data_IF_963344303676
#
_entry.id   IF_963344303676
#
_cell.length_a   1.000
_cell.length_b   1.000
_cell.length_c   1.000
_cell.angle_alpha   90.00
_cell.angle_beta   90.00
_cell.angle_gamma   90.00
#
_symmetry.space_group_name_H-M   'P 1'
#
loop_
_entity.id
_entity.type
_entity.pdbx_description
1 polymer ?
#
# COMPACT_ATOMS: atom_id res chain seq x y z
N UNK A 1 17.70 69.09 13.20
CA UNK A 1 17.94 68.28 12.66
C UNK A 1 17.05 67.41 13.62
N UNK A 2 15.87 67.07 13.38
CA UNK A 2 14.87 65.48 13.20
C UNK A 2 15.20 64.35 13.31
N UNK A 3 15.47 63.11 13.62
CA UNK A 3 14.41 62.36 14.71
C UNK A 3 15.39 60.87 14.97
N UNK A 4 14.78 60.56 15.99
CA UNK A 4 14.62 58.83 16.61
C UNK A 4 14.49 58.92 17.79
N UNK A 5 12.82 57.97 17.85
CA UNK A 5 12.50 56.88 18.82
C UNK A 5 11.53 56.40 18.31
N UNK A 6 11.93 54.73 18.29
CA UNK A 6 10.86 53.56 18.22
C UNK A 6 9.96 53.42 16.81
N UNK A 7 9.88 51.77 17.00
CA UNK A 7 8.97 51.14 16.89
C UNK A 7 9.64 49.43 16.08
N UNK A 8 9.46 48.72 17.21
CA UNK A 8 9.98 47.05 17.09
C UNK A 8 8.40 46.52 16.16
N UNK A 9 8.64 46.00 15.34
CA UNK A 9 7.39 44.87 14.19
C UNK A 9 7.91 43.21 14.62
N UNK A 10 7.72 42.37 15.13
CA UNK A 10 8.20 41.45 14.49
C UNK A 10 7.88 40.80 13.47
N UNK A 11 7.59 40.83 12.19
CA UNK A 11 6.93 40.18 11.25
C UNK A 11 7.69 38.27 11.26
N UNK A 12 6.33 37.73 11.18
CA UNK A 12 6.15 36.37 11.53
C UNK A 12 5.87 35.63 10.48
N UNK A 13 7.38 35.23 9.71
CA UNK A 13 7.66 34.10 8.55
C UNK A 13 7.01 33.17 8.08
N UNK A 14 6.05 33.28 7.79
CA UNK A 14 4.55 32.24 7.53
C UNK A 14 5.44 31.10 6.20
N UNK A 15 6.02 30.09 7.18
CA UNK A 15 6.56 29.28 6.15
C UNK A 15 5.48 28.30 6.14
N UNK A 16 5.28 28.34 4.53
CA UNK A 16 4.25 27.79 3.80
C UNK A 16 4.75 26.26 3.55
N UNK A 17 4.13 25.47 4.23
CA UNK A 17 4.33 23.87 4.16
C UNK A 17 4.18 23.49 2.67
N UNK A 18 4.64 23.40 1.89
CA UNK A 18 5.19 22.84 0.70
C UNK A 18 4.60 20.98 1.09
N UNK A 19 3.19 20.53 0.90
CA UNK A 19 2.91 19.77 0.59
C UNK A 19 3.80 18.74 -0.40
N UNK A 20 4.73 17.54 0.07
CA UNK A 20 5.53 17.23 -0.73
C UNK A 20 4.70 16.50 -2.06
N UNK A 21 4.13 16.28 -2.48
CA UNK A 21 3.56 15.70 -3.33
C UNK A 21 4.60 13.96 -3.79
N UNK A 22 4.79 13.34 -3.13
CA UNK A 22 5.07 12.16 -2.93
C UNK A 22 4.81 11.17 -4.37
N UNK A 23 5.50 12.01 -5.32
CA UNK A 23 5.45 10.95 -7.04
C UNK A 23 6.16 9.73 -6.79
N UNK A 24 5.72 8.56 -6.04
CA UNK A 24 6.05 7.37 -6.15
C UNK A 24 6.66 7.20 -7.20
N UNK A 25 8.05 7.11 -7.04
CA UNK A 25 8.91 6.28 -8.06
C UNK A 25 9.03 5.14 -8.23
N UNK A 26 7.92 4.58 -8.89
CA UNK A 26 7.97 2.88 -9.52
C UNK A 26 9.25 2.74 -10.25
N UNK A 27 9.88 1.98 -9.15
CA UNK A 27 11.11 1.57 -9.66
C UNK A 27 10.67 0.62 -10.05
N UNK A 28 11.17 0.19 -11.25
CA UNK A 28 11.78 -0.83 -12.25
C UNK A 28 12.73 -1.82 -11.29
N UNK A 29 12.39 -1.99 -9.64
CA UNK A 29 13.07 -3.42 -9.16
C UNK A 29 12.24 -4.67 -9.97
N UNK A 30 13.38 -5.94 -10.49
CA UNK A 30 12.91 -7.07 -10.49
C UNK A 30 12.03 -7.03 -10.06
N UNK A 31 10.54 -7.96 -9.82
CA UNK A 31 9.23 -8.68 -9.91
C UNK A 31 9.52 -8.88 -8.60
N UNK A 32 10.42 -8.53 -7.69
CA UNK A 32 10.07 -9.86 -6.18
C UNK A 32 9.78 -8.29 -4.95
N UNK A 33 8.21 -8.74 -4.72
CA UNK A 33 8.00 -8.48 -3.44
C UNK A 33 9.34 -8.14 -2.57
N UNK A 34 9.33 -7.09 -1.73
CA UNK A 34 10.07 -6.64 -0.51
C UNK A 34 9.70 -7.40 0.64
N UNK A 35 10.27 -7.25 1.87
CA UNK A 35 9.77 -7.62 3.20
C UNK A 35 9.68 -5.73 3.44
N UNK A 36 8.26 -5.94 4.32
CA UNK A 36 7.36 -6.70 5.09
C UNK A 36 5.83 -5.99 4.21
N UNK A 37 6.16 -6.18 2.46
CA UNK A 37 5.14 -5.65 2.03
C UNK A 37 4.65 -7.37 1.31
N UNK A 38 2.81 -7.02 1.10
CA UNK A 38 2.24 -8.27 0.18
C UNK A 38 2.02 -7.30 -1.38
N UNK A 39 2.45 -8.13 -1.86
CA UNK A 39 2.16 -7.58 -3.33
C UNK A 39 0.92 -8.31 -4.35
N UNK A 40 0.87 -7.49 -5.55
CA UNK A 40 0.18 -8.51 -6.59
C UNK A 40 0.31 -8.63 -7.31
N UNK A 41 0.75 -9.55 -8.50
CA UNK A 41 1.39 -9.69 -9.69
C UNK A 41 -0.04 -9.97 -10.56
N UNK A 42 0.31 -9.64 -11.72
CA UNK A 42 -0.51 -10.16 -12.82
C UNK A 42 0.27 -10.22 -14.20
N UNK A 43 0.57 -11.50 -14.80
CA UNK A 43 0.70 -12.52 -15.73
C UNK A 43 2.75 -11.68 -15.04
N UNK A 44 3.13 -12.13 -14.00
CA UNK A 44 4.48 -11.70 -13.36
C UNK A 44 4.83 -10.09 -13.38
N UNK A 45 3.95 -9.10 -13.66
CA UNK A 45 4.03 -8.21 -13.37
C UNK A 45 3.13 -7.59 -11.87
N UNK A 46 3.98 -6.41 -11.24
CA UNK A 46 3.59 -6.02 -9.87
C UNK A 46 2.59 -5.30 -10.54
N UNK A 47 1.23 -5.26 -9.86
CA UNK A 47 -0.03 -3.97 -9.98
C UNK A 47 -0.26 -3.78 -8.59
N UNK A 48 0.09 -4.16 -7.77
CA UNK A 48 -0.08 -3.26 -6.47
C UNK A 48 0.62 -3.80 -5.45
N UNK A 49 1.29 -3.44 -4.03
CA UNK A 49 1.58 -3.66 -2.93
C UNK A 49 0.75 -3.22 -1.92
N UNK A 50 1.03 -3.82 -0.87
CA UNK A 50 0.05 -3.52 0.52
C UNK A 50 1.13 -3.88 2.13
N UNK A 51 1.51 -2.71 2.46
CA UNK A 51 2.17 -2.81 3.71
C UNK A 51 1.22 -2.51 4.88
N UNK A 52 0.30 -1.54 4.87
CA UNK A 52 -0.25 -1.60 5.94
C UNK A 52 -1.16 -2.46 6.55
N UNK A 53 -1.40 -2.91 8.18
CA UNK A 53 -2.23 -3.42 8.57
C UNK A 53 -3.72 -2.40 9.04
N UNK A 54 -4.25 -3.05 8.11
CA UNK A 54 -5.61 -2.62 8.20
C UNK A 54 -6.66 -3.14 8.73
N UNK A 55 -7.48 -2.76 9.63
CA UNK A 55 -8.55 -3.80 10.19
C UNK A 55 -9.78 -3.85 8.64
N UNK A 56 -9.91 -2.47 8.42
CA UNK A 56 -10.64 -2.51 6.68
C UNK A 56 -9.92 -3.05 5.65
N UNK A 57 -11.00 -3.30 4.60
CA UNK A 57 -10.64 -3.92 3.40
C UNK A 57 -10.28 -2.70 2.49
N UNK A 58 -8.76 -2.77 1.89
CA UNK A 58 -8.41 -1.86 0.83
C UNK A 58 -8.25 -2.49 -0.55
N UNK A 59 -9.58 -1.71 -1.05
CA UNK A 59 -9.75 -1.55 -2.76
C UNK A 59 -9.40 -1.74 -3.67
N UNK A 60 -8.41 -2.63 -4.44
CA UNK A 60 -8.18 -2.59 -5.18
C UNK A 60 -8.54 -1.34 -6.40
N UNK A 61 -8.00 -0.98 -6.83
CA UNK A 61 -8.66 -0.11 -7.90
C UNK A 61 -8.83 -0.59 -9.28
N UNK A 62 -7.67 -1.46 -9.67
CA UNK A 62 -8.05 -1.66 -11.28
C UNK A 62 -8.38 -3.42 -10.81
N UNK A 63 -9.56 -3.61 -9.73
CA UNK A 63 -10.28 -4.83 -9.34
C UNK A 63 -9.60 -6.25 -10.25
N UNK A 64 -8.50 -6.78 -10.28
CA UNK A 64 -7.45 -7.66 -11.33
C UNK A 64 -8.42 -8.55 -11.24
N UNK A 65 -8.68 -9.44 -12.34
CA UNK A 65 -10.10 -10.36 -13.01
C UNK A 65 -8.70 -11.29 -13.67
N UNK A 66 -8.98 -12.94 -13.72
CA UNK A 66 -8.18 -13.26 -14.52
C UNK A 66 -7.15 -14.48 -14.08
N UNK A 67 -6.83 -15.63 -14.90
CA UNK A 67 -5.73 -16.00 -14.41
C UNK A 67 -4.36 -15.68 -14.27
N UNK A 68 -2.96 -15.80 -14.02
CA UNK A 68 -2.21 -15.28 -13.92
C UNK A 68 -2.09 -14.62 -13.04
N UNK A 69 -2.59 -13.88 -12.19
CA UNK A 69 -2.53 -13.15 -10.43
C UNK A 69 -2.01 -13.89 -9.54
N UNK A 70 -0.91 -13.26 -9.18
CA UNK A 70 -0.43 -14.25 -7.90
C UNK A 70 0.02 -12.85 -6.61
N UNK A 71 -0.63 -13.53 -5.25
CA UNK A 71 -0.69 -12.83 -4.24
C UNK A 71 0.31 -13.19 -3.16
N UNK A 72 1.36 -12.73 -3.21
CA UNK A 72 2.78 -12.73 -2.38
C UNK A 72 3.05 -12.47 -0.93
N UNK A 73 2.73 -12.90 0.01
CA UNK A 73 2.47 -12.40 1.35
C UNK A 73 3.91 -12.63 1.80
N UNK A 74 5.12 -11.89 1.87
CA UNK A 74 6.71 -11.68 2.26
C UNK A 74 6.66 -11.62 3.94
N UNK A 75 5.21 -11.04 4.39
CA UNK A 75 5.01 -10.79 5.95
C UNK A 75 5.58 -12.22 6.95
N UNK A 76 6.21 -12.09 7.79
CA UNK A 76 6.36 -13.14 8.80
C UNK A 76 5.12 -13.70 10.04
N UNK A 77 4.95 -12.61 10.28
CA UNK A 77 3.55 -12.39 11.66
C UNK A 77 2.48 -12.23 11.23
N UNK A 78 2.15 -12.07 10.16
CA UNK A 78 1.31 -11.62 9.77
C UNK A 78 0.26 -12.01 8.43
N UNK A 79 -0.77 -12.08 8.11
CA UNK A 79 -1.47 -13.01 7.38
C UNK A 79 -2.45 -11.94 6.38
N UNK A 80 -2.35 -12.46 4.74
CA UNK A 80 -2.96 -11.04 4.20
C UNK A 80 -4.41 -11.92 3.51
N UNK A 81 -5.67 -11.52 3.63
CA UNK A 81 -6.47 -12.12 3.28
C UNK A 81 -7.02 -10.85 2.07
N UNK A 82 -6.82 -11.86 0.70
CA UNK A 82 -7.97 -11.30 -0.39
C UNK A 82 -9.72 -11.55 -0.53
N UNK A 83 -10.06 -10.45 -1.00
CA UNK A 83 -11.84 -10.49 -0.98
C UNK A 83 -12.03 -10.21 -2.23
N UNK A 84 -12.99 -11.64 -2.88
CA UNK A 84 -13.03 -11.87 -4.08
C UNK A 84 -14.62 -10.92 -4.51
N UNK A 85 -14.78 -10.69 -5.73
CA UNK A 85 -16.11 -10.06 -6.31
C UNK A 85 -17.08 -11.06 -6.04
N UNK A 86 -17.39 -12.22 -5.58
CA UNK A 86 -18.52 -12.55 -4.97
C UNK A 86 -18.97 -12.88 -3.54
N UNK A 87 -17.77 -12.08 -2.67
CA UNK A 87 -17.92 -12.18 -1.32
C UNK A 87 -17.09 -12.82 -0.54
N UNK A 88 -16.56 -13.88 -0.71
CA UNK A 88 -15.72 -14.95 -0.54
C UNK A 88 -14.53 -14.19 0.09
N UNK A 89 -13.59 -14.80 0.81
CA UNK A 89 -12.22 -14.58 1.47
C UNK A 89 -11.11 -15.41 1.26
N UNK A 90 -10.06 -15.07 1.26
CA UNK A 90 -9.41 -16.29 1.10
C UNK A 90 -8.08 -15.38 2.32
N UNK A 91 -7.58 -16.36 2.98
CA UNK A 91 -6.50 -16.09 3.63
C UNK A 91 -5.04 -16.75 2.95
N UNK A 92 -3.61 -15.94 3.19
CA UNK A 92 -3.08 -16.15 2.63
C UNK A 92 -1.94 -15.86 4.08
N UNK A 93 -1.22 -17.51 4.19
CA UNK A 93 -0.33 -17.57 5.82
C UNK A 93 0.94 -16.55 5.42
N UNK A 94 1.70 -16.37 6.48
CA UNK A 94 3.16 -15.64 6.57
C UNK A 94 3.41 -16.49 5.69
N UNK A 95 4.44 -15.45 5.07
CA UNK A 95 5.79 -16.42 3.87
C UNK A 95 5.29 -16.95 2.54
N UNK A 96 4.14 -17.04 2.10
CA UNK A 96 3.54 -17.97 1.21
C UNK A 96 2.79 -16.60 0.23
N UNK A 97 2.73 -17.75 -0.96
CA UNK A 97 2.20 -17.18 -2.21
C UNK A 97 0.62 -17.59 -2.38
N UNK A 98 -0.32 -16.94 -3.06
CA UNK A 98 -1.72 -17.28 -3.65
C UNK A 98 -1.59 -17.25 -5.01
N UNK A 99 -1.76 -18.07 -5.70
CA UNK A 99 -2.48 -18.24 -6.70
C UNK A 99 -3.63 -18.19 -7.55
N UNK A 100 -4.21 -16.97 -8.10
CA UNK A 100 -5.74 -16.72 -8.68
C UNK A 100 -5.50 -17.40 -10.00
N UNK A 101 -6.61 -18.83 -9.96
CA UNK A 101 -6.62 -19.13 -11.18
C UNK A 101 -7.63 -18.58 -11.73
N UNK A 102 -8.78 -18.09 -11.50
CA UNK A 102 -10.20 -17.86 -11.27
C UNK A 102 -10.62 -16.68 -10.80
N UNK A 103 -11.46 -15.78 -11.13
CA UNK A 103 -12.08 -14.91 -10.20
C UNK A 103 -11.23 -13.32 -10.45
N UNK A 104 -12.19 -12.83 -9.63
CA UNK A 104 -11.86 -10.88 -9.54
C UNK A 104 -11.15 -10.91 -7.99
N UNK A 105 -10.61 -9.97 -7.81
CA UNK A 105 -10.21 -9.56 -6.35
C UNK A 105 -10.65 -8.24 -6.36
N UNK A 106 -11.45 -7.74 -5.34
CA UNK A 106 -12.23 -6.55 -5.36
C UNK A 106 -11.07 -5.84 -3.95
N UNK A 107 -10.40 -6.42 -3.06
CA UNK A 107 -9.67 -5.95 -2.25
C UNK A 107 -8.87 -6.95 -1.55
N UNK A 108 -7.95 -6.55 -1.16
CA UNK A 108 -7.04 -7.09 0.45
C UNK A 108 -6.71 -6.11 1.59
N UNK A 109 -6.52 -7.27 2.52
CA UNK A 109 -6.39 -6.65 3.99
C UNK A 109 -5.86 -7.36 4.72
N UNK A 110 -4.30 -6.82 5.16
CA UNK A 110 -3.58 -7.29 6.09
C UNK A 110 -4.08 -7.26 7.29
N UNK A 111 -3.61 -8.51 8.24
CA UNK A 111 -3.91 -8.69 9.59
C UNK A 111 -2.78 -9.48 10.78
N UNK A 112 -2.83 -8.45 11.84
CA UNK A 112 -1.45 -9.05 12.61
C UNK A 112 -1.81 -10.39 13.29
N UNK A 113 -2.52 -11.18 12.64
CA UNK A 113 -2.63 -12.39 12.92
C UNK A 113 -1.28 -13.71 12.52
N UNK A 114 -1.20 -14.41 13.68
CA UNK A 114 0.47 -15.12 13.06
C UNK A 114 -0.36 -16.27 12.23
N UNK A 115 -1.93 -16.99 11.71
CA UNK A 115 -2.47 -18.20 11.39
C UNK A 115 -3.39 -17.71 10.77
N UNK A 116 -3.76 -18.09 9.59
CA UNK A 116 -5.28 -18.24 8.88
C UNK A 116 -5.64 -19.27 9.39
#
# INVERSE_FOLDING_TARGET
>A
MTVAMAAGVSAAAQVTAVASTATATVRTAADTCAYPYVCLFKNGVRIGQFQDVTSSWQNLPSKPSGPGLVVQNTRHDDVAYIRWSGGATTCIPPNSSFEVTSGTLTGIRISSAATC
#
